data_IF_034213342518
#
_entry.id   IF_034213342518
#
_cell.length_a   1.000
_cell.length_b   1.000
_cell.length_c   1.000
_cell.angle_alpha   90.00
_cell.angle_beta   90.00
_cell.angle_gamma   90.00
#
_symmetry.space_group_name_H-M   'P 1'
#
loop_
_entity.id
_entity.type
_entity.pdbx_description
1 polymer ?
#
# COMPACT_ATOMS: atom_id res chain seq x y z
N UNK A 1 -9.09 0.81 -3.04
CA UNK A 1 -10.10 -0.38 -3.81
C UNK A 1 -9.14 -0.47 -5.00
N UNK A 2 -9.18 0.10 -6.24
CA UNK A 2 -9.09 0.61 -7.59
C UNK A 2 -7.42 -0.19 -7.64
N UNK A 3 -6.50 0.38 -6.93
CA UNK A 3 -5.36 -0.39 -7.14
C UNK A 3 -4.87 -1.77 -6.44
N UNK A 4 -5.77 -2.28 -5.45
CA UNK A 4 -6.09 -3.73 -5.52
C UNK A 4 -6.98 -4.48 -6.70
N UNK A 5 -7.72 -4.01 -7.69
CA UNK A 5 -8.52 -4.56 -8.57
C UNK A 5 -7.37 -4.68 -9.60
N UNK A 6 -6.94 -3.39 -9.90
CA UNK A 6 -5.92 -3.08 -10.94
C UNK A 6 -4.60 -4.50 -10.93
N UNK A 7 -4.31 -4.29 -9.67
CA UNK A 7 -2.74 -5.45 -9.80
C UNK A 7 -3.03 -6.60 -9.76
N UNK A 8 -4.66 -7.15 -9.76
CA UNK A 8 -4.91 -8.52 -9.87
C UNK A 8 -5.53 -8.64 -11.17
N UNK A 9 -6.07 -7.34 -11.41
CA UNK A 9 -6.15 -7.36 -12.96
C UNK A 9 -4.63 -7.53 -14.00
N UNK A 10 -3.74 -6.73 -13.81
CA UNK A 10 -2.45 -6.57 -14.66
C UNK A 10 -1.90 -8.12 -14.01
N UNK A 11 -1.70 -8.78 -13.37
CA UNK A 11 -1.04 -10.03 -12.80
C UNK A 11 -1.80 -10.97 -13.11
N UNK A 12 -3.13 -11.07 -13.55
CA UNK A 12 -3.22 -12.07 -14.44
C UNK A 12 -2.72 -12.58 -16.10
N UNK A 13 -1.51 -11.83 -16.38
CA UNK A 13 -0.87 -11.73 -17.41
C UNK A 13 0.62 -12.20 -17.09
N UNK A 14 0.95 -12.39 -15.77
CA UNK A 14 2.03 -13.26 -15.24
C UNK A 14 2.03 -15.08 -15.13
N UNK A 15 3.80 -15.36 -16.01
CA UNK A 15 3.37 -16.29 -15.78
C UNK A 15 2.74 -17.22 -14.68
N UNK A 16 2.38 -18.36 -14.90
CA UNK A 16 1.97 -19.55 -14.11
C UNK A 16 2.97 -19.84 -13.23
N UNK A 17 3.89 -20.02 -13.79
CA UNK A 17 5.15 -20.41 -12.55
C UNK A 17 5.39 -19.15 -11.59
N UNK A 18 4.82 -17.67 -11.39
CA UNK A 18 4.82 -17.14 -10.90
C UNK A 18 3.86 -17.02 -9.23
N UNK A 19 2.79 -17.64 -9.79
CA UNK A 19 1.67 -17.57 -8.83
C UNK A 19 2.17 -17.80 -7.53
N UNK A 20 3.11 -18.66 -6.83
CA UNK A 20 3.44 -18.51 -5.39
C UNK A 20 4.33 -17.41 -5.33
N UNK A 21 5.18 -16.84 -6.45
CA UNK A 21 6.23 -16.13 -6.39
C UNK A 21 5.64 -14.64 -6.41
N UNK A 22 5.80 -14.10 -7.34
CA UNK A 22 5.94 -12.68 -7.61
C UNK A 22 4.56 -12.01 -7.30
N UNK A 23 3.52 -12.91 -8.63
CA UNK A 23 2.02 -12.83 -8.34
C UNK A 23 1.41 -12.87 -6.87
N UNK A 24 2.13 -13.59 -6.33
CA UNK A 24 1.33 -13.75 -5.04
C UNK A 24 1.65 -12.93 -4.05
N UNK A 25 2.77 -12.07 -4.06
CA UNK A 25 3.60 -11.09 -3.27
C UNK A 25 2.77 -9.80 -3.41
N UNK A 26 2.48 -9.61 -5.09
CA UNK A 26 2.29 -8.35 -5.77
C UNK A 26 0.68 -8.32 -4.80
N UNK A 27 -0.17 -9.21 -4.55
CA UNK A 27 -1.57 -9.49 -4.51
C UNK A 27 -1.83 -9.19 -3.10
N UNK A 28 -0.91 -9.62 -2.22
CA UNK A 28 -0.69 -9.73 -0.88
C UNK A 28 -0.56 -8.17 -0.71
N UNK A 29 0.73 -7.43 -0.93
CA UNK A 29 1.00 -6.47 -0.46
C UNK A 29 0.32 -5.25 -1.15
N UNK A 30 -1.01 -5.75 -2.20
CA UNK A 30 -2.07 -4.43 -3.10
C UNK A 30 -2.76 -4.76 -1.73
N UNK A 31 -3.49 -5.81 -0.76
CA UNK A 31 -4.63 -6.24 -0.23
C UNK A 31 -4.38 -5.86 1.28
N UNK A 32 -2.51 -5.35 1.75
CA UNK A 32 -2.07 -5.15 2.83
C UNK A 32 -2.18 -3.70 3.31
N UNK A 33 -2.61 -2.76 1.91
CA UNK A 33 -2.20 -1.30 1.74
C UNK A 33 -4.06 -0.95 2.77
N UNK A 34 -5.31 -1.31 1.85
CA UNK A 34 -6.21 -1.02 2.53
C UNK A 34 -6.91 -1.57 3.98
N UNK A 35 -5.81 -3.12 3.92
CA UNK A 35 -6.39 -3.91 5.45
C UNK A 35 -5.81 -3.42 6.51
N UNK A 36 -4.88 -2.70 6.14
CA UNK A 36 -4.19 -1.97 7.55
C UNK A 36 -4.49 -0.35 7.52
N UNK A 37 -4.79 0.13 7.14
CA UNK A 37 -5.70 1.63 6.89
C UNK A 37 -7.12 1.03 7.56
N UNK A 38 -8.05 0.25 7.10
CA UNK A 38 -9.02 -0.28 8.01
C UNK A 38 -8.73 -0.75 9.41
N UNK A 39 -8.08 -1.83 9.42
CA UNK A 39 -7.18 -1.87 10.76
C UNK A 39 -6.96 -1.08 11.49
N UNK A 40 -6.39 -0.15 11.32
CA UNK A 40 -6.20 1.19 12.02
C UNK A 40 -6.81 2.42 12.48
N UNK A 41 -7.94 2.46 11.71
CA UNK A 41 -8.92 3.11 11.64
C UNK A 41 -9.83 2.47 12.81
N UNK A 42 -10.01 0.97 13.21
CA UNK A 42 -10.77 0.69 14.01
C UNK A 42 -10.37 0.28 15.28
N UNK A 43 -9.03 0.77 15.74
CA UNK A 43 -7.86 1.04 16.79
C UNK A 43 -8.61 1.94 17.49
N UNK A 44 -8.61 2.08 18.90
CA UNK A 44 -8.52 3.27 20.12
C UNK A 44 -6.75 3.89 19.16
N UNK A 45 -7.00 4.94 19.23
CA UNK A 45 -5.49 6.45 19.56
C UNK A 45 -5.04 6.32 18.36
N UNK A 46 -4.96 7.60 17.97
CA UNK A 46 -4.07 7.86 16.89
C UNK A 46 -2.87 7.36 16.63
N UNK A 47 -2.06 7.04 17.60
CA UNK A 47 -0.73 6.14 17.53
C UNK A 47 -0.19 4.99 16.80
N UNK A 48 -1.55 4.03 17.00
CA UNK A 48 -2.07 3.19 16.62
C UNK A 48 -2.60 2.89 15.21
N UNK A 49 -3.39 4.02 14.97
CA UNK A 49 -3.83 4.46 13.65
C UNK A 49 -1.99 4.75 12.84
N UNK A 50 -1.10 5.35 13.38
CA UNK A 50 -0.13 5.81 12.79
C UNK A 50 0.66 4.59 12.44
N UNK A 51 0.87 3.76 13.35
CA UNK A 51 1.49 2.56 13.04
C UNK A 51 1.18 1.59 11.70
N UNK A 52 -0.13 1.62 11.66
CA UNK A 52 -1.03 1.15 10.71
C UNK A 52 -0.99 1.47 9.45
N UNK A 53 -1.00 2.77 9.21
CA UNK A 53 -0.65 3.43 8.08
C UNK A 53 1.01 3.45 7.80
N UNK A 54 1.53 3.21 8.97
CA UNK A 54 3.09 2.63 8.06
C UNK A 54 3.43 1.43 7.31
N UNK A 55 2.97 0.54 7.99
CA UNK A 55 2.54 -0.56 7.82
C UNK A 55 1.93 -0.56 5.88
N UNK A 56 0.84 0.29 6.05
CA UNK A 56 0.39 0.10 4.36
C UNK A 56 1.42 0.77 3.81
N UNK A 57 2.24 2.14 3.76
CA UNK A 57 3.21 2.96 3.59
C UNK A 57 3.98 1.55 2.63
N UNK A 58 4.68 1.07 4.17
CA UNK A 58 5.33 -0.09 3.49
C UNK A 58 5.27 -0.85 2.25
N UNK A 59 4.30 -1.64 2.56
CA UNK A 59 3.55 -2.85 1.83
C UNK A 59 3.29 -2.01 0.28
N UNK A 60 3.19 -0.59 0.32
CA UNK A 60 2.98 0.09 -1.08
C UNK A 60 4.40 -0.01 -1.12
N UNK A 61 5.08 0.56 -0.74
CA UNK A 61 6.47 0.70 -1.49
C UNK A 61 6.89 -0.67 -1.92
N UNK A 62 6.96 -1.95 -0.99
CA UNK A 62 7.13 -3.43 -1.75
C UNK A 62 6.40 -3.55 -3.13
N UNK A 63 5.32 -2.80 -3.09
CA UNK A 63 4.38 -3.23 -4.05
C UNK A 63 5.16 -2.59 -5.36
N UNK A 64 5.20 -1.33 -5.64
CA UNK A 64 5.81 -0.43 -6.55
C UNK A 64 6.90 -1.21 -6.66
N UNK A 65 8.23 -1.69 -5.89
CA UNK A 65 9.35 -2.22 -6.47
C UNK A 65 8.85 -3.71 -7.11
N UNK A 66 8.23 -4.25 -6.43
CA UNK A 66 7.49 -5.67 -7.54
C UNK A 66 7.09 -5.52 -8.78
N UNK A 67 6.34 -4.54 -9.14
CA UNK A 67 5.78 -3.80 -10.08
C UNK A 67 6.30 -3.42 -10.98
N UNK A 68 7.64 -2.81 -10.52
CA UNK A 68 8.82 -2.41 -11.75
C UNK A 68 9.81 -3.84 -11.75
N UNK A 69 9.72 -4.56 -10.98
CA UNK A 69 10.59 -6.08 -11.25
C UNK A 69 10.06 -6.48 -12.28
N UNK A 70 8.68 -6.70 -12.70
CA UNK A 70 7.48 -7.84 -13.09
C UNK A 70 7.82 -7.24 -14.24
N UNK A 71 7.90 -6.03 -14.51
CA UNK A 71 7.82 -5.16 -15.62
C UNK A 71 9.05 -4.85 -16.67
N UNK A 72 10.43 -4.74 -15.90
CA UNK A 72 11.52 -4.86 -16.18
C UNK A 72 12.19 -6.52 -16.62
N UNK A 73 11.31 -7.41 -16.22
CA UNK A 73 11.98 -8.47 -16.37
C UNK A 73 11.05 -9.35 -17.55
N UNK A 74 9.87 -8.06 -18.09
CA UNK A 74 8.86 -8.65 -18.92
C UNK A 74 7.86 -9.88 -19.20
N UNK A 75 7.54 -9.72 -17.51
CA UNK A 75 6.41 -10.56 -17.34
C UNK A 75 5.39 -10.03 -17.21
N UNK A 76 4.65 -8.66 -17.44
CA UNK A 76 3.96 -8.05 -17.78
C UNK A 76 4.30 -6.55 -18.64
N UNK A 77 3.46 -6.37 -19.16
CA UNK A 77 3.38 -5.29 -20.18
C UNK A 77 3.83 -3.81 -18.96
N UNK A 78 4.25 -2.90 -19.91
CA UNK A 78 4.55 -1.53 -18.90
C UNK A 78 3.12 -1.06 -18.95
N UNK A 79 2.19 -0.53 -17.38
CA UNK A 79 1.45 -0.44 -17.14
C UNK A 79 1.17 1.18 -16.81
N UNK A 80 1.52 2.45 -17.55
CA UNK A 80 1.05 3.90 -16.73
C UNK A 80 -0.15 3.90 -15.68
N UNK A 81 -1.20 2.89 -16.00
CA UNK A 81 -2.10 3.23 -15.13
C UNK A 81 -1.99 2.25 -14.16
N UNK A 82 -1.45 1.58 -13.49
CA UNK A 82 -0.71 0.74 -12.54
C UNK A 82 -0.07 1.76 -11.37
N UNK A 83 0.79 2.31 -12.10
CA UNK A 83 2.21 3.10 -11.56
C UNK A 83 1.16 4.06 -11.42
N UNK A 84 0.18 5.16 -11.94
CA UNK A 84 -0.51 6.14 -11.44
C UNK A 84 -1.41 5.54 -9.92
N UNK A 85 -1.97 4.77 -10.12
CA UNK A 85 -2.90 3.97 -9.03
C UNK A 85 -1.76 4.55 -7.92
N UNK A 86 -0.69 3.72 -7.83
CA UNK A 86 0.27 3.47 -6.99
C UNK A 86 0.78 4.76 -6.16
N UNK A 87 0.87 5.78 -7.38
CA UNK A 87 0.88 7.23 -6.28
C UNK A 87 0.49 7.59 -6.31
N UNK A 88 -1.16 7.78 -6.76
CA UNK A 88 -1.87 8.57 -6.07
C UNK A 88 -2.09 8.00 -4.53
N UNK A 89 -1.83 6.91 -4.11
CA UNK A 89 -2.13 6.36 -2.90
C UNK A 89 -1.12 6.36 -1.89
N UNK A 90 0.09 6.67 -2.72
CA UNK A 90 1.35 7.14 -1.93
C UNK A 90 1.30 8.38 -1.75
N UNK A 91 0.59 9.12 -2.41
CA UNK A 91 -0.21 10.33 -2.21
C UNK A 91 -0.98 10.53 -0.64
N UNK A 92 -2.05 10.14 -0.92
CA UNK A 92 -3.38 9.68 0.12
C UNK A 92 -2.45 9.08 1.25
N UNK A 93 -2.04 8.04 1.88
CA UNK A 93 -1.23 7.56 2.72
C UNK A 93 0.31 8.43 3.11
N UNK A 94 0.63 9.56 2.58
CA UNK A 94 1.02 10.52 3.11
C UNK A 94 0.32 11.83 3.98
N UNK A 95 -0.80 11.98 3.39
CA UNK A 95 -1.43 13.05 3.37
C UNK A 95 -2.06 12.87 4.88
N UNK A 96 -2.26 11.36 4.93
CA UNK A 96 -3.20 10.89 6.15
C UNK A 96 -1.57 10.53 7.42
N UNK A 97 -0.90 10.11 7.08
CA UNK A 97 0.45 10.27 8.19
C UNK A 97 0.60 11.51 8.83
N UNK A 98 1.02 12.57 7.87
CA UNK A 98 1.04 14.04 8.04
C UNK A 98 -0.30 14.42 9.04
N UNK A 99 -1.28 13.85 8.75
CA UNK A 99 -2.70 14.63 9.48
C UNK A 99 -2.86 13.99 11.22
N UNK A 100 -2.05 13.04 11.15
CA UNK A 100 -2.17 12.03 12.05
C UNK A 100 -0.71 11.91 13.20
N UNK A 101 0.09 12.68 12.71
CA UNK A 101 1.42 13.25 13.21
C UNK A 101 0.89 14.72 13.61
N UNK A 102 0.54 15.63 12.93
CA UNK A 102 0.30 16.61 13.20
C UNK A 102 -0.96 16.68 14.90
N UNK A 103 -2.04 15.91 14.27
CA UNK A 103 -2.72 15.42 15.79
C UNK A 103 -2.05 15.40 16.97
N UNK A 104 -1.10 13.66 16.82
CA UNK A 104 0.16 13.91 17.67
C UNK A 104 0.10 14.74 18.92
N UNK A 105 0.87 15.66 17.64
CA UNK A 105 1.57 17.11 18.48
C UNK A 105 0.85 17.68 19.29
N UNK A 106 -0.20 18.60 18.58
CA UNK A 106 -1.54 19.29 19.11
C UNK A 106 -1.88 18.94 20.23
N UNK A 107 -1.71 17.54 20.61
CA UNK A 107 -2.80 16.59 22.02
C UNK A 107 -1.66 16.89 23.28
N UNK A 108 -1.86 18.22 23.83
CA UNK A 108 -1.31 18.00 25.07
C UNK A 108 -1.17 16.49 25.89
N UNK A 109 0.12 16.91 26.23
CA UNK A 109 0.48 15.27 27.77
C UNK A 109 -0.60 15.45 28.11
N UNK A 110 -1.06 14.63 28.70
CA UNK A 110 -2.43 14.44 30.20
C UNK A 110 -1.83 14.38 31.35
N UNK A 111 -0.42 14.17 31.89
CA UNK A 111 0.58 14.52 32.68
C UNK A 111 0.25 16.09 32.91
N UNK A 112 0.16 16.61 32.23
CA UNK A 112 0.52 18.17 32.37
C UNK A 112 -0.49 19.17 33.04
#
# INVERSE_FOLDING_TARGET
MALCRQIYRCTQAMPSGELYGLTGQMRRASVSVPSNIAEGFGREGQKEFLRHLRIAQGSLNELATQHELATSMDMIPSDPTTIRLIEETDLVLRGFIRSVKQSLRKTPSPSA
#
